data_IF_531408898296
#
_entry.id   IF_531408898296
#
_cell.length_a   1.000
_cell.length_b   1.000
_cell.length_c   1.000
_cell.angle_alpha   90.00
_cell.angle_beta   90.00
_cell.angle_gamma   90.00
#
_symmetry.space_group_name_H-M   'P 1'
#
loop_
_entity.id
_entity.type
_entity.pdbx_description
1 polymer ?
#
# COMPACT_ATOMS: atom_id res chain seq x y z
N UNK A 1 12.85 1.85 -6.92
CA UNK A 1 13.10 3.00 -6.37
C UNK A 1 12.12 3.15 -5.38
N UNK A 2 10.70 2.70 -5.46
CA UNK A 2 9.10 2.90 -4.63
C UNK A 2 9.33 2.11 -3.60
N UNK A 3 9.98 1.62 -2.57
CA UNK A 3 10.16 0.85 -1.67
C UNK A 3 10.18 1.43 -0.61
N UNK A 4 10.81 2.75 -0.40
CA UNK A 4 10.89 3.64 0.78
C UNK A 4 9.02 4.23 0.46
N UNK A 5 8.77 4.63 -0.42
CA UNK A 5 7.85 5.26 -0.26
C UNK A 5 6.45 4.11 0.22
N UNK A 6 6.64 3.15 -0.71
CA UNK A 6 5.92 1.98 0.17
C UNK A 6 5.59 1.95 1.88
N UNK A 7 7.16 1.88 2.52
CA UNK A 7 7.54 1.76 3.52
C UNK A 7 6.54 2.36 4.28
N UNK A 8 6.43 3.94 3.67
CA UNK A 8 5.95 4.94 4.73
C UNK A 8 4.37 4.91 4.37
N UNK A 9 4.17 4.67 3.34
CA UNK A 9 2.58 4.11 3.30
C UNK A 9 2.07 3.38 4.04
N UNK A 10 2.91 2.26 4.14
CA UNK A 10 2.29 1.19 5.24
C UNK A 10 2.26 1.56 6.61
N UNK A 11 3.52 2.57 6.95
CA UNK A 11 3.56 2.83 8.62
C UNK A 11 2.18 3.54 9.02
N UNK A 12 2.26 4.29 7.87
CA UNK A 12 1.21 5.98 7.97
C UNK A 12 -0.54 5.14 7.97
N UNK A 13 -0.04 4.06 7.46
CA UNK A 13 -1.88 3.28 6.71
C UNK A 13 -2.81 3.29 8.88
N UNK A 14 -1.41 2.14 9.28
CA UNK A 14 -2.18 2.54 10.71
C UNK A 14 -2.10 3.52 11.49
N UNK A 15 -1.09 4.34 11.44
CA UNK A 15 -1.67 5.95 12.43
C UNK A 15 -3.40 6.27 11.66
N UNK A 16 -3.30 6.42 10.09
CA UNK A 16 -4.57 6.80 9.75
C UNK A 16 -5.54 6.46 10.32
N UNK A 17 -5.47 4.76 9.86
CA UNK A 17 -6.50 3.81 10.20
C UNK A 17 -6.85 4.14 11.63
N UNK A 18 -6.37 4.30 12.69
CA UNK A 18 -5.73 4.60 14.35
C UNK A 18 -6.90 5.58 14.88
N UNK A 19 -6.73 6.87 13.78
CA UNK A 19 -7.22 8.00 13.98
C UNK A 19 -8.64 7.83 13.45
N UNK A 20 -8.66 7.24 12.35
CA UNK A 20 -10.36 7.42 11.39
C UNK A 20 -11.40 6.28 12.32
N UNK A 21 -10.35 5.49 13.33
CA UNK A 21 -11.54 4.69 14.18
C UNK A 21 -11.85 5.51 15.73
N UNK A 22 -11.42 6.32 15.73
CA UNK A 22 -11.95 7.34 17.17
C UNK A 22 -13.30 7.36 16.29
N UNK A 23 -13.96 7.33 17.66
CA UNK A 23 -15.33 8.47 17.68
C UNK A 23 -15.85 8.98 16.83
N UNK A 24 -14.91 10.34 17.38
CA UNK A 24 -14.83 11.62 16.73
C UNK A 24 -14.98 11.86 15.20
N UNK A 25 -13.99 10.70 14.94
CA UNK A 25 -13.99 10.57 13.11
C UNK A 25 -14.52 9.30 12.16
N UNK A 26 -16.50 9.29 13.21
CA UNK A 26 -16.99 8.12 12.57
C UNK A 26 -16.35 6.84 13.03
N UNK A 27 -15.88 6.67 13.19
CA UNK A 27 -15.44 5.09 14.14
C UNK A 27 -15.55 4.44 14.79
N UNK A 28 -15.68 3.24 15.33
CA UNK A 28 -16.25 2.20 16.38
C UNK A 28 -15.77 2.73 17.16
N UNK A 29 -14.45 3.84 17.75
CA UNK A 29 -13.60 4.04 18.86
C UNK A 29 -13.47 2.93 19.66
N UNK A 30 -12.41 2.53 18.57
CA UNK A 30 -11.51 1.25 19.50
C UNK A 30 -10.32 1.51 19.47
N UNK A 31 -9.67 1.76 19.99
CA UNK A 31 -8.14 1.99 20.97
C UNK A 31 -7.53 0.75 20.14
N UNK A 32 -6.27 0.59 19.49
CA UNK A 32 -5.68 -0.73 18.98
C UNK A 32 -4.94 -1.61 19.98
N UNK A 33 -4.85 -0.88 20.57
CA UNK A 33 -3.52 -1.55 21.42
C UNK A 33 -4.64 -2.27 23.00
N UNK A 34 -6.12 -1.74 23.02
CA UNK A 34 -6.63 -1.70 23.98
C UNK A 34 -6.14 -1.66 25.58
N UNK A 35 -6.37 -1.70 26.47
CA UNK A 35 -5.66 -1.50 27.85
C UNK A 35 -5.93 -2.79 28.46
N UNK A 36 -5.30 -2.79 29.75
CA UNK A 36 -5.19 -3.83 30.69
C UNK A 36 -6.73 -4.46 31.11
N UNK A 37 -7.14 -5.28 30.79
CA UNK A 37 -8.57 -6.02 31.26
C UNK A 37 -9.76 -5.48 30.04
N UNK A 38 -9.31 -4.75 29.08
CA UNK A 38 -10.07 -4.70 27.81
C UNK A 38 -9.30 -5.08 26.35
N UNK A 39 -9.66 -5.95 25.56
CA UNK A 39 -9.32 -6.48 24.37
C UNK A 39 -8.79 -5.24 23.53
N UNK A 40 -8.02 -5.78 22.34
CA UNK A 40 -7.17 -5.19 21.88
C UNK A 40 -8.49 -4.78 20.25
N UNK A 41 -7.97 -3.73 19.15
CA UNK A 41 -9.06 -3.90 17.78
C UNK A 41 -8.06 -4.79 17.17
N UNK A 42 -8.93 -5.47 16.23
CA UNK A 42 -8.63 -6.71 15.10
C UNK A 42 -8.38 -5.59 13.90
N UNK A 43 -6.92 -5.85 13.27
CA UNK A 43 -6.45 -4.93 12.62
C UNK A 43 -6.35 -6.73 11.39
N UNK A 44 -6.37 -6.31 9.78
CA UNK A 44 -6.23 -7.39 8.85
C UNK A 44 -5.81 -6.77 8.34
N UNK A 45 -4.46 -6.89 7.42
CA UNK A 45 -3.86 -6.44 6.74
C UNK A 45 -3.93 -7.92 5.06
N UNK A 46 -4.17 -7.01 3.94
CA UNK A 46 -4.34 -7.72 2.66
C UNK A 46 -3.58 -7.67 1.75
N UNK A 47 -2.21 -8.47 1.46
CA UNK A 47 -1.21 -8.23 0.99
C UNK A 47 -0.04 -7.96 2.15
N UNK A 48 1.26 -8.89 1.97
CA UNK A 48 2.26 -9.57 3.03
C UNK A 48 3.53 -8.54 2.20
N UNK A 49 3.66 -7.75 1.09
CA UNK A 49 4.54 -7.60 0.47
C UNK A 49 5.05 -5.81 1.35
N UNK A 50 5.72 -5.14 0.82
CA UNK A 50 6.28 -4.12 1.60
C UNK A 50 5.50 -2.82 2.36
N UNK A 51 4.41 -2.80 1.50
CA UNK A 51 2.58 -2.00 2.36
C UNK A 51 2.63 -2.88 3.50
N UNK A 52 2.12 -4.06 3.46
CA UNK A 52 1.37 -4.94 4.37
C UNK A 52 2.48 -5.40 5.63
N UNK A 53 3.71 -5.39 5.20
CA UNK A 53 4.74 -5.69 6.37
C UNK A 53 5.36 -4.62 7.25
N UNK A 54 4.52 -3.09 6.83
CA UNK A 54 5.35 -2.55 7.70
C UNK A 54 4.01 -1.50 8.27
N UNK A 55 2.72 -2.50 7.46
CA UNK A 55 1.75 -1.87 8.37
C UNK A 55 1.40 -3.37 9.15
N UNK A 56 2.10 -3.88 8.88
CA UNK A 56 1.81 -5.23 10.22
C UNK A 56 2.73 -4.71 11.42
N UNK A 57 3.73 -4.48 11.10
CA UNK A 57 4.67 -4.07 12.14
C UNK A 57 4.39 -3.17 13.22
N UNK A 58 3.40 -1.95 12.03
CA UNK A 58 3.23 -0.69 13.27
C UNK A 58 1.58 -1.31 14.26
N UNK A 59 0.74 -2.06 13.56
CA UNK A 59 -0.41 -2.52 14.24
C UNK A 59 0.33 -3.44 15.43
N UNK A 60 1.43 -4.13 15.00
CA UNK A 60 1.78 -5.25 16.31
C UNK A 60 2.31 -4.24 17.07
N UNK A 61 3.14 -3.48 16.86
CA UNK A 61 3.85 -2.47 17.91
C UNK A 61 2.58 -1.32 18.74
N UNK A 62 1.85 -1.28 18.11
CA UNK A 62 0.42 -0.53 18.77
C UNK A 62 -0.17 -1.74 19.72
N UNK A 63 0.43 -3.05 19.74
CA UNK A 63 -0.63 -3.95 20.44
C UNK A 63 -1.52 -4.36 20.19
N UNK A 64 -2.04 -4.12 18.58
CA UNK A 64 -3.42 -4.86 17.86
C UNK A 64 -3.53 -6.36 18.28
N UNK A 65 -4.31 -6.88 17.91
CA UNK A 65 -4.73 -8.09 17.11
C UNK A 65 -4.49 -7.96 15.54
N UNK A 66 -3.13 -8.40 14.91
CA UNK A 66 -3.27 -8.84 13.34
C UNK A 66 -3.49 -10.01 12.97
N UNK A 67 -4.05 -9.56 11.78
CA UNK A 67 -3.69 -10.92 10.72
C UNK A 67 -3.57 -10.47 9.10
N UNK A 68 -2.64 -10.99 8.54
CA UNK A 68 -2.09 -11.09 7.52
C UNK A 68 -2.41 -11.88 6.57
N UNK A 69 -2.58 -11.47 5.24
CA UNK A 69 -3.76 -12.08 4.19
C UNK A 69 -2.85 -11.81 2.86
N UNK A 70 -1.66 -13.37 2.34
CA UNK A 70 -1.33 -13.55 0.98
C UNK A 70 -1.67 -14.60 0.34
N UNK A 71 -1.38 -14.59 -0.72
CA UNK A 71 -1.66 -15.73 -1.49
C UNK A 71 -0.25 -16.49 -2.04
N UNK A 72 0.81 -16.13 -1.69
CA UNK A 72 2.37 -16.42 -1.75
C UNK A 72 2.54 -17.18 -0.01
N UNK A 73 2.39 -18.74 -0.41
CA UNK A 73 2.79 -19.52 0.74
C UNK A 73 4.52 -19.02 1.04
N UNK A 74 5.26 -18.53 0.54
CA UNK A 74 6.59 -17.98 0.98
C UNK A 74 6.85 -16.72 1.76
N UNK A 75 5.79 -15.98 1.27
CA UNK A 75 5.75 -14.50 1.46
C UNK A 75 5.08 -14.78 3.09
N UNK A 76 4.19 -15.49 3.12
CA UNK A 76 3.46 -15.94 4.32
C UNK A 76 4.03 -16.91 5.59
N UNK A 77 5.10 -17.52 4.99
CA UNK A 77 6.41 -17.90 5.78
C UNK A 77 7.36 -17.35 6.33
N UNK A 78 7.64 -16.30 5.43
CA UNK A 78 8.99 -15.38 5.97
C UNK A 78 7.95 -14.23 6.94
N UNK A 79 7.09 -13.44 7.01
CA UNK A 79 5.66 -13.00 7.82
C UNK A 79 5.93 -14.07 9.16
N UNK A 80 5.39 -15.26 8.90
CA UNK A 80 5.43 -15.97 10.23
C UNK A 80 6.64 -16.10 10.87
N UNK A 81 7.82 -16.73 10.25
CA UNK A 81 9.03 -15.99 11.11
C UNK A 81 9.18 -15.06 11.77
N UNK A 82 8.92 -14.11 10.99
CA UNK A 82 8.97 -12.48 11.61
C UNK A 82 8.53 -11.85 12.82
N UNK A 83 6.99 -12.12 12.68
CA UNK A 83 6.07 -12.07 13.14
C UNK A 83 6.15 -13.36 15.09
N UNK A 84 6.33 -14.51 14.40
CA UNK A 84 6.15 -15.56 15.07
C UNK A 84 4.57 -14.98 16.02
N UNK A 85 4.49 -15.42 17.21
CA UNK A 85 3.33 -15.46 17.59
C UNK A 85 2.56 -13.93 17.79
N UNK A 86 3.32 -12.76 17.43
CA UNK A 86 2.66 -11.79 17.34
C UNK A 86 1.59 -10.95 16.39
N UNK A 87 1.88 -11.41 14.83
CA UNK A 87 0.62 -11.75 14.31
C UNK A 87 0.14 -13.03 13.96
N UNK A 88 -1.02 -13.09 13.18
CA UNK A 88 -1.46 -14.67 12.19
C UNK A 88 -1.31 -14.03 10.70
N UNK A 89 -0.68 -15.00 10.48
CA UNK A 89 -0.58 -15.33 9.00
C UNK A 89 -1.99 -16.08 8.37
N UNK A 90 -2.36 -15.88 7.43
CA UNK A 90 -3.74 -16.62 6.82
C UNK A 90 -3.47 -16.14 5.43
N UNK A 91 -3.37 -17.81 4.37
CA UNK A 91 -4.32 -17.94 3.32
C UNK A 91 -5.06 -17.01 2.68
N UNK A 92 -4.82 -16.35 1.82
CA UNK A 92 -5.88 -15.17 1.08
C UNK A 92 -6.98 -15.89 -0.14
N UNK A 93 -7.62 -16.87 0.36
CA UNK A 93 -8.97 -17.04 -0.57
C UNK A 93 -9.76 -16.47 -0.23
N UNK A 94 -10.90 -16.87 -1.47
CA UNK A 94 -12.94 -15.83 -0.77
C UNK A 94 -13.13 -16.00 0.62
N UNK A 95 -13.02 -17.10 0.92
CA UNK A 95 -14.20 -17.55 2.25
C UNK A 95 -12.97 -17.10 3.67
N UNK A 96 -11.76 -16.97 3.74
CA UNK A 96 -10.90 -16.45 4.65
C UNK A 96 -10.92 -15.30 4.31
N UNK A 97 -10.62 -14.29 3.32
CA UNK A 97 -10.92 -12.70 3.29
C UNK A 97 -11.99 -12.46 3.75
N UNK A 98 -13.17 -13.15 3.55
CA UNK A 98 -14.92 -12.63 4.15
C UNK A 98 -14.63 -12.90 5.72
N UNK A 99 -14.48 -13.87 5.74
CA UNK A 99 -14.49 -14.02 7.37
C UNK A 99 -13.80 -13.10 8.07
N UNK A 100 -12.29 -12.68 7.63
CA UNK A 100 -11.36 -12.03 8.66
C UNK A 100 -12.05 -10.23 7.97
N UNK A 101 -12.29 -9.97 7.12
CA UNK A 101 -13.07 -9.20 7.05
C UNK A 101 -14.05 -8.48 7.76
N UNK A 102 -15.00 -9.31 8.15
CA UNK A 102 -16.05 -9.45 8.62
C UNK A 102 -16.18 -9.32 10.01
N UNK A 103 -14.87 -9.78 10.93
CA UNK A 103 -14.62 -9.66 12.28
C UNK A 103 -13.39 -8.29 12.67
N UNK A 104 -13.10 -7.82 11.41
CA UNK A 104 -11.97 -6.71 11.44
C UNK A 104 -12.58 -5.32 12.42
N UNK A 105 -11.57 -4.37 12.81
CA UNK A 105 -12.33 -3.05 13.44
C UNK A 105 -10.89 -2.45 12.63
N UNK A 106 -10.01 -2.91 11.76
CA UNK A 106 -9.49 -1.76 10.72
C UNK A 106 -9.20 -2.60 9.65
N UNK A 107 -9.05 -2.24 8.79
CA UNK A 107 -8.31 -3.16 7.24
C UNK A 107 -7.74 -2.62 6.26
N UNK A 108 -6.48 -3.22 6.52
CA UNK A 108 -5.65 -2.50 5.53
C UNK A 108 -5.66 -3.25 4.27
N UNK A 109 -5.74 -2.50 2.77
CA UNK A 109 -5.32 -2.79 1.64
C UNK A 109 -4.19 -2.36 1.13
N UNK A 110 -3.18 -3.57 0.92
CA UNK A 110 -1.75 -3.43 0.80
C UNK A 110 -1.90 -4.57 -0.52
N UNK A 111 -2.33 -4.21 -1.16
CA UNK A 111 -2.09 -5.34 -2.80
C UNK A 111 -1.78 -4.61 -3.66
N UNK A 112 -0.31 -4.63 -4.35
CA UNK A 112 0.21 -4.03 -5.18
C UNK A 112 0.34 -5.12 -6.49
N UNK A 113 -0.10 -4.83 -7.94
CA UNK A 113 0.09 -5.39 -8.70
C UNK A 113 1.16 -4.38 -9.61
N UNK A 114 2.54 -4.39 -9.91
CA UNK A 114 3.38 -4.33 -10.41
C UNK A 114 2.67 -3.24 -12.34
N UNK A 115 2.33 -2.23 -12.80
CA UNK A 115 2.03 -1.68 -14.09
C UNK A 115 0.41 -2.60 -14.21
N UNK A 116 -0.46 -3.04 -13.56
CA UNK A 116 -1.71 -3.02 -13.58
C UNK A 116 -2.75 -2.05 -12.27
N UNK A 117 -3.79 -2.07 -12.92
CA UNK A 117 -5.13 -2.17 -11.87
C UNK A 117 -5.08 -2.94 -10.57
N UNK A 118 -5.49 -2.21 -9.09
CA UNK A 118 -5.48 -3.19 -8.42
C UNK A 118 -6.67 -3.94 -8.36
N UNK A 119 -6.38 -5.29 -7.90
CA UNK A 119 -8.22 -6.06 -8.21
C UNK A 119 -8.71 -5.90 -6.73
N UNK A 120 -10.36 -5.80 -7.25
CA UNK A 120 -11.02 -5.60 -6.04
C UNK A 120 -11.21 -6.68 -5.28
N UNK A 121 -10.03 -6.82 -3.96
CA UNK A 121 -10.69 -8.11 -3.28
C UNK A 121 -11.87 -7.68 -2.07
N UNK A 122 -11.85 -6.38 -1.49
CA UNK A 122 -13.31 -6.61 -0.55
C UNK A 122 -14.59 -5.90 -1.59
N UNK A 123 -15.55 -6.72 -1.75
CA UNK A 123 -16.75 -6.38 -2.72
C UNK A 123 -17.55 -5.25 -1.33
N UNK A 124 -18.60 -4.94 -2.35
CA UNK A 124 -19.71 -3.86 -1.92
C UNK A 124 -20.57 -4.50 -0.86
N UNK A 125 -20.27 -5.74 -1.52
CA UNK A 125 -21.15 -7.13 -0.46
C UNK A 125 -20.84 -7.72 1.06
N UNK A 126 -19.56 -7.72 1.05
CA UNK A 126 -18.69 -7.73 2.06
C UNK A 126 -19.26 -6.90 3.23
N UNK A 127 -19.75 -5.73 3.23
CA UNK A 127 -19.38 -4.57 3.90
C UNK A 127 -20.68 -5.05 5.10
N UNK A 128 -21.55 -5.41 4.73
CA UNK A 128 -22.85 -5.34 5.52
C UNK A 128 -22.75 -6.51 6.31
N UNK A 129 -21.42 -7.39 6.13
CA UNK A 129 -21.12 -8.37 7.25
C UNK A 129 -19.80 -7.72 8.14
N UNK A 130 -19.57 -6.31 8.00
CA UNK A 130 -18.82 -6.09 8.33
C UNK A 130 -19.24 -5.17 9.86
N UNK A 131 -18.19 -4.70 10.69
CA UNK A 131 -18.20 -4.02 11.83
C UNK A 131 -18.85 -2.83 11.76
N UNK A 132 -20.26 -1.93 12.37
CA UNK A 132 -20.22 -0.86 11.71
C UNK A 132 -19.34 0.30 12.82
N UNK A 133 -18.96 1.66 12.05
CA UNK A 133 -17.90 1.99 12.21
C UNK A 133 -16.42 1.44 11.81
N UNK A 134 -15.99 -0.19 11.72
CA UNK A 134 -14.67 -0.36 11.08
C UNK A 134 -14.08 0.58 9.53
N UNK A 135 -12.98 0.61 9.88
CA UNK A 135 -12.17 1.48 9.39
C UNK A 135 -11.78 0.31 8.01
N UNK A 136 -11.27 1.14 6.63
CA UNK A 136 -11.01 0.23 5.32
C UNK A 136 -9.55 1.20 5.11
N UNK A 137 -8.37 1.00 5.10
CA UNK A 137 -7.90 2.24 4.46
C UNK A 137 -7.13 1.43 3.52
N UNK A 138 -7.41 2.17 2.09
CA UNK A 138 -6.85 1.56 0.89
C UNK A 138 -5.54 2.37 0.35
N UNK A 139 -4.58 1.84 0.71
CA UNK A 139 -2.99 2.14 0.45
C UNK A 139 -3.00 1.68 -0.65
N UNK A 140 -3.87 0.61 -2.09
CA UNK A 140 -3.68 0.66 -3.28
C UNK A 140 -4.50 1.90 -4.07
N UNK A 141 -4.86 3.16 -3.23
CA UNK A 141 -5.95 3.97 -4.53
C UNK A 141 -5.22 4.93 -5.22
N UNK A 142 -3.65 4.96 -5.51
CA UNK A 142 -2.93 5.08 -6.49
C UNK A 142 -2.79 4.44 -7.60
N UNK A 143 -3.82 3.04 -7.17
CA UNK A 143 -3.73 2.44 -8.55
C UNK A 143 -4.99 1.82 -8.64
N UNK A 144 -6.20 2.40 -8.07
CA UNK A 144 -7.56 2.59 -8.54
C UNK A 144 -7.61 2.09 -7.15
N UNK A 145 -7.37 1.37 -5.82
CA UNK A 145 -7.92 0.51 -5.05
C UNK A 145 -8.32 -0.33 -4.63
N UNK A 146 -8.16 -1.55 -4.28
CA UNK A 146 -8.19 -2.56 -3.99
C UNK A 146 -9.86 -3.07 -2.98
N UNK A 147 -10.70 -1.84 -3.09
CA UNK A 147 -11.77 -2.35 -2.50
C UNK A 147 -13.10 -1.48 -3.19
N UNK A 148 -13.88 -2.17 -3.91
CA UNK A 148 -15.08 -2.19 -5.04
C UNK A 148 -15.34 -0.60 -4.74
N UNK A 149 -15.61 -0.24 -3.11
CA UNK A 149 -16.33 1.13 -2.76
C UNK A 149 -15.16 2.12 -2.65
N UNK A 150 -13.96 2.00 -3.08
CA UNK A 150 -13.05 2.84 -2.70
C UNK A 150 -13.24 4.15 -4.07
N UNK A 151 -12.31 5.27 -3.76
CA UNK A 151 -12.35 6.40 -4.71
C UNK A 151 -11.27 7.05 -3.80
N UNK A 152 -10.31 8.02 -5.22
CA UNK A 152 -9.66 8.61 -4.23
C UNK A 152 -9.77 10.08 -3.39
N UNK A 153 -9.10 10.31 -2.04
CA UNK A 153 -9.42 11.43 -1.65
C UNK A 153 -8.54 12.18 -1.14
N UNK A 154 -8.81 13.26 -0.29
CA UNK A 154 -7.16 13.96 -0.42
C UNK A 154 -7.08 14.78 1.18
N UNK A 155 -5.90 14.62 1.67
CA UNK A 155 -5.36 15.32 3.15
C UNK A 155 -6.45 16.43 3.20
N UNK A 156 -7.37 17.01 2.61
CA UNK A 156 -7.83 18.11 3.10
C UNK A 156 -9.71 17.14 3.97
N UNK A 157 -10.39 16.39 2.83
CA UNK A 157 -11.05 15.42 3.19
C UNK A 157 -10.59 14.20 3.47
N UNK A 158 -10.32 13.40 4.29
CA UNK A 158 -9.31 11.91 4.04
C UNK A 158 -10.22 10.93 4.11
N UNK A 159 -11.48 11.44 4.32
CA UNK A 159 -12.37 10.09 4.80
C UNK A 159 -13.60 10.48 4.50
N UNK A 160 -14.19 9.56 3.64
CA UNK A 160 -15.98 8.95 3.56
C UNK A 160 -16.64 7.73 4.21
N UNK A 161 -18.07 7.79 4.54
CA UNK A 161 -18.65 6.43 5.12
C UNK A 161 -19.51 6.01 3.73
N UNK A 162 -19.66 4.61 3.52
CA UNK A 162 -20.32 3.64 2.76
C UNK A 162 -20.64 3.11 3.78
N UNK A 163 -21.95 2.49 3.76
CA UNK A 163 -22.76 1.45 4.77
C UNK A 163 -22.55 1.35 6.22
N UNK A 164 -22.16 2.47 6.62
CA UNK A 164 -21.69 2.33 8.31
C UNK A 164 -20.00 2.25 7.96
N UNK A 165 -19.52 2.06 7.39
CA UNK A 165 -17.98 1.53 7.33
C UNK A 165 -17.26 2.89 6.65
N UNK A 166 -15.90 3.10 7.29
CA UNK A 166 -15.22 4.74 7.23
C UNK A 166 -14.21 3.98 6.22
N UNK A 167 -14.46 4.86 5.57
CA UNK A 167 -13.24 4.69 4.13
C UNK A 167 -12.01 5.91 4.30
N UNK A 168 -10.86 5.29 4.08
CA UNK A 168 -9.58 6.21 4.04
C UNK A 168 -8.60 6.31 3.07
N UNK A 169 -8.59 6.59 1.89
CA UNK A 169 -8.30 6.35 0.28
C UNK A 169 -7.58 7.45 -0.30
N UNK A 170 -6.76 8.24 0.76
CA UNK A 170 -6.45 9.70 0.65
C UNK A 170 -4.83 9.20 -0.33
N UNK A 171 -5.03 9.24 -1.44
CA UNK A 171 -3.90 9.33 -2.61
C UNK A 171 -2.51 10.10 -2.22
N UNK A 172 -1.27 9.26 -2.32
CA UNK A 172 0.36 10.20 -1.61
C UNK A 172 -0.45 10.09 -0.38
N UNK A 173 0.10 9.31 0.16
CA UNK A 173 -0.01 9.02 1.96
C UNK A 173 1.23 9.92 2.48
N UNK A 174 2.32 9.32 1.68
CA UNK A 174 3.82 9.76 2.00
C UNK A 174 3.72 11.31 2.12
N UNK A 175 3.04 12.05 1.20
CA UNK A 175 2.85 13.74 1.46
C UNK A 175 2.88 14.15 2.94
N UNK A 176 1.70 13.41 3.64
CA UNK A 176 1.53 13.84 4.86
C UNK A 176 2.77 14.15 5.90
N UNK A 177 3.96 13.45 5.75
CA UNK A 177 5.07 12.84 6.34
C UNK A 177 6.11 13.30 5.63
N UNK A 178 6.11 14.71 4.75
CA UNK A 178 7.05 15.12 3.90
C UNK A 178 8.15 15.38 4.72
N UNK A 179 8.65 15.36 5.71
CA UNK A 179 10.55 15.18 6.10
C UNK A 179 10.63 14.02 5.92
N UNK A 180 9.95 13.03 6.48
CA UNK A 180 10.42 11.39 6.03
C UNK A 180 10.59 11.03 5.30
N UNK A 181 9.27 11.14 4.36
CA UNK A 181 9.20 10.56 2.56
C UNK A 181 10.32 11.51 2.07
N UNK A 182 10.79 12.82 2.38
CA UNK A 182 11.80 13.31 1.34
C UNK A 182 13.14 12.69 1.64
N UNK A 183 13.79 12.44 3.27
CA UNK A 183 14.65 11.82 3.35
C UNK A 183 14.85 10.51 2.63
N UNK A 184 13.56 9.61 2.98
CA UNK A 184 13.58 8.59 2.90
C UNK A 184 13.74 8.29 1.65
N UNK A 185 13.09 8.98 0.62
CA UNK A 185 13.35 9.18 -1.35
C UNK A 185 14.84 9.45 -1.76
N UNK A 186 15.37 10.48 -1.03
CA UNK A 186 16.50 10.96 -1.23
C UNK A 186 17.55 10.21 -1.06
N UNK A 187 17.39 9.47 -0.33
CA UNK A 187 18.75 8.23 0.11
C UNK A 187 18.70 7.08 -0.63
N UNK A 188 17.83 6.96 -1.63
CA UNK A 188 17.88 5.97 -2.95
C UNK A 188 17.84 6.33 -4.55
N UNK A 189 17.29 7.89 -4.60
CA UNK A 189 17.34 8.65 -5.61
C UNK A 189 18.80 9.36 -5.77
N UNK A 190 19.67 9.53 -4.74
CA UNK A 190 20.30 10.79 -4.57
C UNK A 190 21.65 9.93 -5.76
N UNK A 191 21.94 8.87 -5.43
CA UNK A 191 23.13 8.36 -6.23
C UNK A 191 22.97 8.57 -7.71
N UNK A 192 21.42 8.21 -8.65
CA UNK A 192 21.34 7.63 -9.98
C UNK A 192 20.94 9.60 -10.38
N UNK A 193 20.92 10.58 -9.34
CA UNK A 193 20.78 11.90 -9.61
C UNK A 193 22.22 12.54 -9.90
N UNK A 194 23.16 12.38 -9.18
CA UNK A 194 24.61 12.68 -9.52
C UNK A 194 24.72 12.07 -10.61
N UNK A 195 24.51 10.60 -11.00
CA UNK A 195 24.85 9.64 -11.56
C UNK A 195 24.75 10.61 -13.14
N UNK A 196 23.35 11.20 -13.18
CA UNK A 196 23.10 11.85 -14.57
C UNK A 196 23.52 13.05 -14.18
N UNK A 197 23.76 13.72 -13.61
CA UNK A 197 24.87 14.88 -13.50
C UNK A 197 26.42 14.70 -13.48
N UNK A 198 27.11 14.00 -13.41
CA UNK A 198 28.14 13.88 -13.67
C UNK A 198 28.25 13.68 -15.24
N UNK A 199 28.14 12.53 -15.93
CA UNK A 199 27.41 11.46 -16.80
C UNK A 199 26.69 12.22 -18.14
N UNK A 200 26.00 12.64 -17.86
CA UNK A 200 25.20 12.85 -18.68
C UNK A 200 23.67 11.76 -18.67
N UNK A 201 22.36 12.18 -18.82
CA UNK A 201 21.61 10.92 -19.23
C UNK A 201 21.76 9.66 -20.05
N UNK A 202 22.49 9.84 -21.34
CA UNK A 202 22.61 8.53 -22.27
C UNK A 202 23.64 7.95 -21.23
N UNK A 203 24.91 8.23 -20.85
CA UNK A 203 26.42 7.36 -20.48
C UNK A 203 25.92 7.13 -19.24
N UNK A 204 24.82 7.82 -18.25
CA UNK A 204 24.19 7.31 -16.82
C UNK A 204 23.71 5.90 -17.29
N UNK A 205 22.95 5.84 -18.42
CA UNK A 205 21.76 5.07 -18.55
C UNK A 205 22.64 3.66 -18.78
N UNK A 206 23.37 3.96 -20.09
CA UNK A 206 24.32 2.99 -20.88
C UNK A 206 25.22 1.96 -19.47
N UNK A 207 25.33 2.84 -18.31
CA UNK A 207 25.77 2.39 -17.70
C UNK A 207 25.56 1.63 -16.54
N UNK A 208 24.23 1.52 -16.59
CA UNK A 208 23.70 1.28 -14.89
C UNK A 208 22.14 0.90 -15.81
N UNK A 209 21.76 -0.72 -16.34
CA UNK A 209 20.83 -0.92 -16.66
C UNK A 209 19.75 -0.71 -16.08
N UNK A 210 19.58 -0.74 -14.67
CA UNK A 210 18.35 -0.45 -13.50
C UNK A 210 17.83 0.83 -13.41
N UNK A 211 18.94 1.77 -13.86
CA UNK A 211 18.30 3.63 -14.27
C UNK A 211 17.84 3.04 -15.62
N UNK A 212 18.05 2.49 -17.14
CA UNK A 212 18.14 2.44 -17.79
C UNK A 212 16.29 1.93 -18.45
N UNK A 213 16.34 1.34 -17.54
CA UNK A 213 14.44 0.36 -17.10
C UNK A 213 13.76 1.77 -16.87
N UNK A 214 13.97 2.69 -16.08
CA UNK A 214 13.39 3.92 -15.99
C UNK A 214 13.12 5.03 -16.80
N UNK A 215 13.71 4.58 -17.78
CA UNK A 215 13.09 5.34 -19.08
C UNK A 215 12.38 5.42 -20.28
N UNK A 216 11.27 6.04 -19.95
CA UNK A 216 9.94 5.99 -20.32
C UNK A 216 9.69 6.94 -21.41
N UNK A 217 10.24 8.11 -21.95
CA UNK A 217 9.99 8.64 -23.17
C UNK A 217 11.55 9.68 -23.39
N UNK A 218 11.71 9.36 -24.70
CA UNK A 218 12.94 10.30 -25.33
C UNK A 218 12.94 10.69 -26.92
N UNK A 219 12.68 11.43 -27.06
CA UNK A 219 12.48 12.10 -28.28
C UNK A 219 10.97 11.69 -28.90
N UNK A 220 10.18 11.49 -28.25
CA UNK A 220 8.83 11.44 -28.88
C UNK A 220 8.28 10.00 -29.12
N UNK A 221 9.57 9.51 -28.75
CA UNK A 221 9.08 7.47 -28.61
C UNK A 221 9.04 7.02 -27.40
N UNK A 222 8.61 5.80 -27.29
CA UNK A 222 7.93 5.60 -25.57
C UNK A 222 8.60 4.10 -25.49
N UNK A 223 9.42 4.19 -24.53
CA UNK A 223 10.41 2.91 -24.34
C UNK A 223 9.67 2.27 -23.76
N UNK A 224 8.44 2.32 -22.45
CA UNK A 224 7.89 1.35 -21.34
C UNK A 224 7.07 0.69 -22.33
N UNK A 225 6.87 -0.12 -22.00
CA UNK A 225 6.51 -1.69 -22.81
C UNK A 225 4.90 -1.20 -22.30
N UNK A 226 4.64 -1.28 -20.87
CA UNK A 226 3.28 -1.22 -20.60
C UNK A 226 2.47 -0.40 -20.66
N UNK A 227 3.25 1.16 -20.75
CA UNK A 227 2.03 2.43 -20.79
C UNK A 227 2.11 2.18 -22.67
N UNK A 228 3.31 2.20 -23.28
CA UNK A 228 2.28 2.02 -24.76
C UNK A 228 1.77 1.38 -25.49
N UNK A 229 1.58 -0.17 -24.64
CA UNK A 229 0.51 -0.91 -24.81
C UNK A 229 -1.16 -0.43 -24.77
N UNK A 230 -0.58 0.17 -23.26
CA UNK A 230 -1.94 0.51 -22.66
C UNK A 230 -2.71 1.85 -23.60
N UNK A 231 -1.65 2.71 -23.83
CA UNK A 231 -2.16 4.32 -24.23
C UNK A 231 -2.31 4.05 -25.73
N UNK A 232 -2.01 2.68 -26.41
CA UNK A 232 -1.76 2.50 -27.88
C UNK A 232 -0.61 3.31 -28.71
N UNK A 233 0.62 3.03 -28.02
CA UNK A 233 1.63 4.31 -28.54
C UNK A 233 2.85 2.92 -29.44
N UNK A 234 3.21 3.40 -30.41
CA UNK A 234 4.71 2.40 -30.88
C UNK A 234 5.95 2.46 -29.72
N UNK A 235 6.11 0.52 -29.20
CA UNK A 235 7.28 0.50 -28.08
C UNK A 235 8.65 0.60 -28.94
N UNK A 236 9.47 1.17 -27.96
CA UNK A 236 10.74 1.00 -28.68
C UNK A 236 11.61 0.68 -27.86
N UNK A 237 12.61 -0.06 -27.98
CA UNK A 237 13.50 -0.82 -26.74
C UNK A 237 14.37 0.09 -26.55
N UNK A 238 14.73 0.15 -25.67
CA UNK A 238 15.41 1.56 -24.54
C UNK A 238 17.11 1.18 -25.05
N UNK A 239 17.15 -0.45 -25.11
CA UNK A 239 18.89 -0.64 -26.27
C UNK A 239 18.88 0.60 -27.39
N UNK A 240 18.15 0.85 -28.47
CA UNK A 240 17.37 1.31 -29.74
C UNK A 240 17.84 2.62 -29.37
N UNK A 241 17.74 3.07 -28.17
CA UNK A 241 17.91 4.78 -28.02
C UNK A 241 19.17 4.52 -27.57
N UNK A 242 19.58 4.20 -26.56
CA UNK A 242 20.98 3.42 -25.75
C UNK A 242 22.05 3.22 -27.07
N UNK A 243 21.70 3.08 -28.10
CA UNK A 243 22.71 2.81 -29.55
C UNK A 243 23.50 4.29 -29.72
#
# INVERSE_FOLDING_TARGET
>A
LLKPMSQVAGRMSIQAGATALEKAQGGRGVLLGGVPGVMPGKVVVIGGGVVGWNAAQMAVGLGADVTILDRDPEQLERLGMYFESRAKTRFSNKANLAESVAEADLVIGAVLVPGAAAPKLVTRAMLASMKQGAVLVDVAIDQGGCFETSHATTHADPTFIIDGIVHYCVANMPGAVARTSTYALNNVTLPHALRIADLGWKAALRGNPHLAEGLNVHAGQVTYQAIAEELGYPYVAVSNILD
#
